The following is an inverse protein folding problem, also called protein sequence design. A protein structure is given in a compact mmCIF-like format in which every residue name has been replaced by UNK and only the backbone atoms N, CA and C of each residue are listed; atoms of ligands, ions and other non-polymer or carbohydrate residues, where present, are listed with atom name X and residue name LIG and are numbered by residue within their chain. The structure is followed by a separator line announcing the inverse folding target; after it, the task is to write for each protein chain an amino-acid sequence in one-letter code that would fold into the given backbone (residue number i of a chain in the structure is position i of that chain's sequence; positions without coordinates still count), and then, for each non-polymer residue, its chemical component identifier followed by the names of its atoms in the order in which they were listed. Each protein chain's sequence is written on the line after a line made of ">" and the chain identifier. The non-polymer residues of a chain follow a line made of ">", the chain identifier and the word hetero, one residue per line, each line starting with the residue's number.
data_IF_139846634464
#
_entry.id   IF_139846634464
#
_cell.length_a   1.000
_cell.length_b   1.000
_cell.length_c   1.000
_cell.angle_alpha   90.00
_cell.angle_beta   90.00
_cell.angle_gamma   90.00
#
_symmetry.space_group_name_H-M   'P 1'
#
loop_
_entity.id
_entity.type
_entity.pdbx_description
1 polymer ?
#
# COMPACT_ATOMS: atom_id res chain seq x y z
N UNK A 1 -2.94 -9.29 -19.52
CA UNK A 1 -2.29 -10.59 -19.49
C UNK A 1 -2.74 -11.41 -19.32
N UNK A 2 -1.95 -12.78 -20.26
CA UNK A 2 -2.53 -14.40 -20.82
C UNK A 2 -2.06 -14.55 -19.33
N UNK A 3 -3.43 -15.89 -18.77
CA UNK A 3 -3.36 -16.93 -17.70
C UNK A 3 -1.43 -17.32 -18.47
N UNK A 4 -1.25 -17.90 -19.24
CA UNK A 4 -0.23 -18.70 -19.61
C UNK A 4 1.23 -17.89 -19.00
N UNK A 5 1.47 -16.61 -19.38
CA UNK A 5 2.06 -15.54 -19.52
C UNK A 5 2.51 -15.46 -17.26
N UNK A 6 1.41 -14.56 -17.25
CA UNK A 6 1.22 -14.95 -15.05
C UNK A 6 2.00 -16.25 -14.44
N UNK A 7 1.00 -17.01 -15.10
CA UNK A 7 1.72 -18.08 -14.48
C UNK A 7 3.27 -18.62 -14.70
N UNK A 8 3.74 -18.87 -16.03
CA UNK A 8 5.28 -18.74 -16.45
C UNK A 8 6.11 -17.40 -15.45
N UNK A 9 5.41 -16.09 -15.07
CA UNK A 9 6.08 -15.27 -14.67
C UNK A 9 6.38 -15.72 -12.98
N UNK A 10 5.55 -16.21 -12.71
CA UNK A 10 5.48 -16.66 -10.96
C UNK A 10 6.27 -18.06 -11.22
N UNK A 11 6.08 -18.65 -11.94
CA UNK A 11 6.88 -19.98 -11.97
C UNK A 11 8.37 -19.74 -11.64
N UNK A 12 9.12 -18.84 -12.72
CA UNK A 12 10.44 -18.51 -12.94
C UNK A 12 10.51 -17.52 -11.69
N UNK A 13 9.40 -16.33 -11.50
CA UNK A 13 10.16 -15.47 -10.02
C UNK A 13 10.73 -16.70 -9.00
N UNK A 14 9.46 -17.92 -8.47
CA UNK A 14 9.40 -18.34 -7.54
C UNK A 14 11.24 -19.75 -7.56
N UNK A 15 11.48 -19.68 -8.46
CA UNK A 15 12.11 -20.83 -9.16
C UNK A 15 13.40 -19.54 -8.81
N UNK A 16 13.81 -18.45 -8.62
CA UNK A 16 15.07 -17.82 -8.73
C UNK A 16 14.64 -16.94 -7.27
N UNK A 17 13.49 -17.22 -6.43
CA UNK A 17 13.46 -16.46 -4.67
C UNK A 17 13.35 -15.47 -5.61
N UNK A 18 12.63 -14.35 -6.12
CA UNK A 18 12.43 -13.08 -6.38
C UNK A 18 10.82 -12.68 -6.38
N UNK A 19 10.85 -11.64 -6.05
CA UNK A 19 8.91 -11.46 -5.15
C UNK A 19 7.99 -10.92 -6.78
N UNK A 20 7.30 -11.41 -7.06
CA UNK A 20 6.32 -11.04 -8.10
C UNK A 20 5.89 -9.42 -7.64
N UNK A 21 5.74 -8.69 -8.41
CA UNK A 21 4.80 -7.39 -8.34
C UNK A 21 3.95 -7.05 -9.24
N UNK A 22 2.78 -7.03 -9.57
CA UNK A 22 1.72 -6.58 -10.42
C UNK A 22 0.48 -5.45 -9.86
N UNK A 23 0.04 -4.95 -10.30
CA UNK A 23 -1.51 -3.99 -10.88
C UNK A 23 -2.53 -4.99 -10.35
N UNK A 24 -3.66 -5.18 -9.69
CA UNK A 24 -5.00 -5.60 -9.04
C UNK A 24 -6.21 -4.80 -9.11
N UNK A 25 -6.88 -4.64 -10.09
CA UNK A 25 -8.54 -3.98 -9.02
C UNK A 25 -8.25 -2.58 -8.92
N UNK A 26 -7.70 -2.23 -9.70
CA UNK A 26 -7.21 -0.53 -9.71
C UNK A 26 -8.54 0.14 -10.33
N UNK A 27 -9.20 -0.12 -11.31
CA UNK A 27 -10.69 0.44 -11.67
C UNK A 27 -11.40 -0.36 -12.34
N UNK A 28 -12.92 0.22 -12.16
CA UNK A 28 -13.94 -0.48 -12.30
C UNK A 28 -14.21 -1.06 -13.60
N UNK A 29 -13.11 -0.50 -14.89
CA UNK A 29 -13.13 -0.73 -16.10
C UNK A 29 -12.05 -2.35 -16.76
N UNK A 30 -10.81 -2.38 -15.78
CA UNK A 30 -10.02 -3.63 -15.19
C UNK A 30 -11.07 -4.75 -14.82
N UNK A 31 -11.86 -4.39 -13.48
CA UNK A 31 -12.16 -5.70 -13.10
C UNK A 31 -13.62 -5.92 -13.87
N UNK A 32 -14.01 -4.95 -14.87
CA UNK A 32 -15.20 -5.80 -15.51
C UNK A 32 -14.81 -6.48 -16.73
N UNK A 33 -13.06 -6.07 -17.33
CA UNK A 33 -12.91 -6.83 -18.19
C UNK A 33 -12.66 -7.70 -18.12
N UNK A 34 -11.59 -7.78 -17.30
CA UNK A 34 -11.35 -9.33 -16.40
C UNK A 34 -12.30 -10.20 -16.23
N UNK A 35 -13.42 -9.68 -15.55
CA UNK A 35 -14.41 -10.42 -15.11
C UNK A 35 -14.76 -11.62 -16.50
N UNK A 36 -14.90 -10.74 -17.42
CA UNK A 36 -15.88 -10.94 -18.72
C UNK A 36 -15.29 -12.36 -19.64
N UNK A 37 -13.74 -11.75 -19.42
CA UNK A 37 -12.55 -12.92 -19.80
C UNK A 37 -12.66 -14.66 -19.07
N UNK A 38 -12.55 -14.30 -17.53
CA UNK A 38 -12.65 -15.69 -17.18
C UNK A 38 -14.02 -15.55 -16.08
N UNK A 39 -14.69 -15.40 -16.27
CA UNK A 39 -15.91 -15.29 -15.47
C UNK A 39 -15.61 -15.09 -13.72
N UNK A 40 -14.60 -14.68 -13.05
CA UNK A 40 -14.33 -14.37 -11.80
C UNK A 40 -13.85 -12.83 -11.97
N UNK A 41 -13.50 -12.40 -10.68
CA UNK A 41 -12.91 -11.31 -10.32
C UNK A 41 -11.90 -11.26 -10.56
N UNK A 42 -10.83 -10.18 -10.25
CA UNK A 42 -9.65 -10.04 -10.45
C UNK A 42 -8.77 -10.78 -9.40
N UNK A 43 -9.04 -10.35 -8.31
CA UNK A 43 -8.09 -11.20 -7.24
C UNK A 43 -8.37 -12.45 -7.05
N UNK A 44 -9.73 -12.68 -7.40
CA UNK A 44 -10.55 -14.58 -7.05
C UNK A 44 -9.32 -15.54 -8.38
N UNK A 45 -9.53 -14.32 -9.09
CA UNK A 45 -9.09 -15.27 -10.76
C UNK A 45 -7.45 -15.19 -10.23
N UNK A 46 -6.30 -14.03 -9.73
CA UNK A 46 -5.27 -13.94 -9.45
C UNK A 46 -4.70 -15.05 -8.44
N UNK A 47 -5.56 -15.34 -7.62
CA UNK A 47 -5.57 -16.63 -6.04
C UNK A 47 -5.75 -18.19 -6.71
N UNK A 48 -6.83 -18.19 -7.67
CA UNK A 48 -7.25 -19.45 -8.30
C UNK A 48 -5.80 -19.92 -9.72
N UNK A 49 -4.68 -18.88 -9.73
CA UNK A 49 -4.18 -19.53 -10.81
C UNK A 49 -2.41 -19.57 -9.97
N UNK A 50 -2.62 -19.35 -8.31
CA UNK A 50 -1.45 -19.22 -7.32
C UNK A 50 -0.64 -17.97 -7.47
N UNK A 51 -1.21 -17.15 -7.84
CA UNK A 51 -0.59 -15.55 -7.98
C UNK A 51 -1.12 -14.72 -6.85
N UNK A 52 -0.73 -15.27 -5.71
CA UNK A 52 -0.75 -14.78 -4.28
C UNK A 52 -0.14 -15.69 -3.59
N UNK A 53 0.51 -14.80 -2.54
CA UNK A 53 1.16 -15.48 -1.32
C UNK A 53 2.27 -14.31 -0.79
N UNK A 54 2.89 -14.24 0.37
CA UNK A 54 4.24 -13.37 1.12
C UNK A 54 5.25 -13.00 -0.15
N UNK A 55 5.56 -13.91 -1.35
CA UNK A 55 6.21 -13.03 -2.29
C UNK A 55 5.45 -12.30 -3.90
N UNK A 56 4.17 -12.18 -3.06
CA UNK A 56 3.89 -11.69 -4.34
C UNK A 56 3.41 -10.03 -3.88
N UNK A 57 3.39 -8.86 -4.57
CA UNK A 57 2.91 -8.05 -4.24
C UNK A 57 2.18 -7.05 -5.48
N UNK A 58 0.87 -6.77 -4.70
CA UNK A 58 -0.45 -6.01 -5.43
C UNK A 58 -0.38 -4.76 -5.61
N UNK A 59 -0.48 -4.01 -6.14
CA UNK A 59 -0.69 -2.40 -6.19
C UNK A 59 -2.25 -2.43 -6.31
N UNK A 60 -2.61 -1.41 -6.11
CA UNK A 60 -3.93 -0.56 -5.56
C UNK A 60 -4.99 -0.81 -5.01
N UNK A 61 -5.15 -2.50 -5.32
CA UNK A 61 -6.20 -3.26 -4.86
C UNK A 61 -7.34 -2.64 -4.17
N UNK A 62 -8.29 -1.36 -5.02
CA UNK A 62 -9.34 -0.71 -5.08
C UNK A 62 -10.94 -1.43 -5.22
N UNK A 63 -11.03 -2.26 -6.17
CA UNK A 63 -12.19 -2.83 -6.11
C UNK A 63 -12.17 -4.14 -5.65
N UNK A 64 -11.83 -4.27 -4.87
CA UNK A 64 -12.11 -5.41 -4.34
C UNK A 64 -13.38 -5.97 -3.04
N UNK A 65 -13.60 -7.07 -2.90
CA UNK A 65 -14.66 -7.79 -1.87
C UNK A 65 -14.59 -7.96 -0.55
N UNK A 66 -14.97 -8.58 0.55
CA UNK A 66 -14.64 -9.06 1.30
C UNK A 66 -14.03 -10.15 1.13
N UNK A 67 -14.62 -11.01 0.72
CA UNK A 67 -13.33 -12.35 0.17
C UNK A 67 -12.66 -12.37 -0.03
N UNK A 68 -12.04 -11.17 -0.76
CA UNK A 68 -10.53 -10.87 -2.13
C UNK A 68 -9.89 -10.41 -0.77
N UNK A 69 -10.41 -9.37 0.36
CA UNK A 69 -9.65 -8.98 1.42
C UNK A 69 -9.30 -10.05 1.81
N UNK A 70 -9.73 -11.25 2.70
CA UNK A 70 -9.71 -12.33 2.83
C UNK A 70 -8.36 -13.28 2.62
N UNK A 71 -8.74 -12.98 0.87
CA UNK A 71 -7.56 -13.94 0.49
C UNK A 71 -6.37 -13.12 0.59
N UNK A 72 -6.33 -11.99 0.44
CA UNK A 72 -5.09 -11.44 0.70
C UNK A 72 -4.32 -11.70 2.68
N UNK A 73 -5.14 -11.35 3.22
CA UNK A 73 -5.10 -11.90 4.37
C UNK A 73 -4.79 -12.89 4.77
N UNK A 74 -5.01 -14.16 4.62
CA UNK A 74 -4.87 -15.55 4.70
C UNK A 74 -3.63 -15.98 3.99
N UNK A 75 -3.38 -15.33 2.72
CA UNK A 75 -2.43 -15.88 1.68
C UNK A 75 -0.86 -14.77 2.58
N UNK A 76 -1.00 -14.15 3.24
CA UNK A 76 0.16 -12.45 3.16
C UNK A 76 0.60 -12.21 2.32
N UNK A 77 -0.46 -11.99 1.37
CA UNK A 77 -0.09 -11.03 -0.22
C UNK A 77 -0.18 -9.63 0.34
N UNK A 78 0.96 -8.88 -0.26
CA UNK A 78 1.31 -7.45 0.03
C UNK A 78 0.12 -6.27 -0.74
N UNK A 79 -0.71 -5.70 -0.41
CA UNK A 79 -1.18 -4.76 -0.59
C UNK A 79 -0.28 -3.67 -0.90
N UNK A 80 -0.70 -2.81 -1.94
CA UNK A 80 0.29 -1.65 -2.66
C UNK A 80 -0.76 -0.22 -2.49
N UNK A 81 -1.17 0.12 -1.71
CA UNK A 81 -1.35 1.86 -1.60
C UNK A 81 -0.82 3.03 -2.45
N UNK A 82 -1.59 3.13 -3.63
CA UNK A 82 -1.08 4.24 -4.08
C UNK A 82 -2.22 5.60 -4.10
N UNK A 83 -2.40 6.03 -3.29
CA UNK A 83 -3.17 7.14 -2.83
C UNK A 83 -3.45 8.46 -4.08
N UNK A 84 -2.15 8.90 -3.83
CA UNK A 84 -2.17 10.44 -5.13
C UNK A 84 -2.16 9.85 -6.79
N UNK A 85 -2.00 8.75 -7.15
CA UNK A 85 -2.08 8.09 -8.25
C UNK A 85 -3.53 7.63 -8.91
N UNK A 86 -4.00 7.01 -7.25
CA UNK A 86 -5.76 6.74 -7.25
C UNK A 86 -6.72 7.77 -7.90
N UNK A 87 -6.27 8.90 -6.95
CA UNK A 87 -7.41 10.09 -7.22
C UNK A 87 -7.15 10.71 -8.20
N UNK A 88 -6.23 10.83 -8.84
CA UNK A 88 -5.50 11.55 -9.66
C UNK A 88 -6.09 10.60 -11.42
N UNK A 89 -6.17 9.75 -11.01
CA UNK A 89 -6.57 8.82 -12.09
C UNK A 89 -8.22 8.23 -11.98
N UNK A 90 -8.67 8.90 -11.02
CA UNK A 90 -9.97 9.11 -10.71
C UNK A 90 -10.36 7.18 -10.23
N UNK A 91 -9.54 6.25 -10.13
CA UNK A 91 -9.69 5.19 -10.17
C UNK A 91 -10.54 4.30 -9.13
N UNK A 92 -10.34 5.52 -7.72
CA UNK A 92 -11.53 5.32 -6.30
C UNK A 92 -10.32 5.27 -5.19
N UNK A 93 -11.24 4.80 -4.76
CA UNK A 93 -10.36 4.75 -2.47
C UNK A 93 -10.55 3.60 -2.07
N UNK A 94 -9.23 2.93 -2.40
CA UNK A 94 -9.30 1.63 -1.97
C UNK A 94 -9.57 1.23 -0.09
N UNK A 95 -9.98 -0.09 0.51
CA UNK A 95 -10.43 -0.21 2.04
C UNK A 95 -9.19 -0.53 2.49
N UNK A 96 -8.25 0.83 3.01
CA UNK A 96 -7.19 0.55 3.51
C UNK A 96 -7.34 0.09 5.08
N UNK A 97 -8.61 0.74 5.55
CA UNK A 97 -8.69 0.36 6.94
C UNK A 97 -9.43 -1.24 7.10
N UNK A 98 -10.16 -1.08 6.35
CA UNK A 98 -11.09 -2.75 6.34
C UNK A 98 -9.74 -3.77 6.39
N UNK A 99 -8.85 -3.47 5.30
CA UNK A 99 -7.78 -4.73 4.92
C UNK A 99 -6.77 -4.78 6.36
N UNK A 100 -6.52 -3.77 6.74
CA UNK A 100 -5.46 -3.77 7.90
C UNK A 100 -6.42 -4.10 9.26
N UNK A 101 -7.60 -4.12 9.32
CA UNK A 101 -8.56 -4.90 10.23
C UNK A 101 -8.38 -6.47 9.98
N UNK A 102 -8.76 -6.76 8.70
CA UNK A 102 -8.45 -8.22 8.69
C UNK A 102 -7.28 -9.11 8.62
N UNK A 103 -6.25 -7.66 8.88
CA UNK A 103 -4.64 -8.23 9.03
C UNK A 103 -4.00 -8.35 8.02
N UNK A 104 -4.38 -7.98 6.44
CA UNK A 104 -3.75 -7.81 5.44
C UNK A 104 -2.42 -7.22 5.47
N UNK A 105 -1.48 -7.24 4.93
CA UNK A 105 -0.04 -6.85 4.86
C UNK A 105 -0.29 -5.46 3.87
N UNK A 106 0.00 -4.11 4.23
CA UNK A 106 -0.55 -3.17 3.18
C UNK A 106 0.73 -1.97 3.91
N UNK A 107 1.05 -1.73 2.23
CA UNK A 107 2.17 -0.75 2.40
C UNK A 107 1.72 0.51 1.63
N UNK A 108 2.60 1.59 1.43
CA UNK A 108 2.42 2.58 0.39
C UNK A 108 3.74 2.87 -0.40
N UNK A 109 3.10 2.90 -1.93
CA UNK A 109 3.78 3.55 -3.46
C UNK A 109 3.48 4.62 -3.52
N UNK A 110 4.08 4.99 -4.62
CA UNK A 110 3.76 6.35 -5.25
C UNK A 110 2.62 5.64 -6.31
N UNK A 111 3.58 5.06 -7.74
CA UNK A 111 2.96 4.70 -8.96
C UNK A 111 3.40 5.89 -9.85
N UNK A 112 3.48 5.44 -11.07
CA UNK A 112 4.05 6.65 -12.58
C UNK A 112 3.02 7.58 -12.61
N UNK A 113 1.85 7.87 -12.41
CA UNK A 113 0.70 8.69 -12.26
C UNK A 113 1.32 9.84 -11.01
N UNK A 114 2.05 9.79 -10.31
CA UNK A 114 2.40 10.30 -9.11
C UNK A 114 3.09 11.74 -9.62
N UNK A 115 2.90 13.01 -10.11
CA UNK A 115 3.66 13.91 -9.93
C UNK A 115 4.74 14.64 -8.99
N UNK A 116 4.75 14.02 -7.90
CA UNK A 116 5.42 14.18 -6.70
C UNK A 116 6.43 12.69 -6.12
N UNK A 117 7.53 12.75 -5.78
CA UNK A 117 8.60 11.66 -5.11
C UNK A 117 8.12 12.72 -4.41
N UNK A 118 7.46 12.56 -3.70
CA UNK A 118 7.22 13.04 -2.06
C UNK A 118 6.24 11.76 -1.02
N UNK A 119 7.35 11.15 -0.29
CA UNK A 119 6.75 10.13 0.70
C UNK A 119 5.47 10.53 1.49
N UNK A 120 5.53 12.18 2.14
CA UNK A 120 4.87 12.42 3.08
C UNK A 120 4.03 13.17 2.59
N UNK A 121 3.89 12.92 1.70
CA UNK A 121 2.35 13.52 0.76
C UNK A 121 1.46 12.53 0.58
N UNK A 122 2.09 11.14 0.17
CA UNK A 122 1.44 9.98 0.43
C UNK A 122 0.96 9.52 1.05
N UNK A 123 2.02 9.70 2.56
CA UNK A 123 1.44 9.13 4.04
C UNK A 123 0.27 10.02 4.22
N UNK A 124 -0.01 11.31 4.06
CA UNK A 124 -0.69 12.19 4.38
C UNK A 124 -2.06 11.63 3.68
N UNK A 125 -2.02 11.71 2.73
CA UNK A 125 -3.51 11.21 1.74
C UNK A 125 -3.77 9.71 2.10
N UNK A 126 -2.98 8.81 2.29
CA UNK A 126 -3.26 7.71 2.73
C UNK A 126 -4.22 7.88 3.88
N UNK A 127 -3.45 8.18 5.18
CA UNK A 127 -4.91 8.57 6.23
C UNK A 127 -5.41 9.58 6.07
N UNK A 128 -5.98 10.64 5.37
CA UNK A 128 -6.82 11.48 5.12
C UNK A 128 -7.93 10.60 4.27
N UNK A 129 -7.80 9.96 3.22
CA UNK A 129 -8.37 9.20 2.08
C UNK A 129 -9.25 8.79 3.04
N UNK A 130 -8.87 7.32 3.99
CA UNK A 130 -9.66 6.65 4.71
C UNK A 130 -11.00 7.10 5.70
N UNK A 131 -10.71 8.27 6.25
CA UNK A 131 -11.80 8.99 6.97
C UNK A 131 -12.12 10.08 6.11
N UNK A 132 -12.10 10.64 4.82
CA UNK A 132 -13.49 10.62 4.14
C UNK A 132 -14.18 9.58 3.86
N UNK A 133 -13.69 8.54 3.12
CA UNK A 133 -14.26 6.88 2.52
C UNK A 133 -14.93 6.41 3.63
N UNK A 134 -14.52 6.60 5.23
CA UNK A 134 -15.47 6.01 6.01
C UNK A 134 -16.51 7.02 6.92
N UNK A 135 -16.78 7.94 6.60
CA UNK A 135 -16.91 9.23 7.07
C UNK A 135 -16.58 9.13 9.63
N UNK A 136 -15.53 8.73 9.43
CA UNK A 136 -14.78 8.56 10.75
C UNK A 136 -13.56 8.88 10.79
N UNK A 137 -13.32 9.89 11.38
CA UNK A 137 -12.23 10.80 12.40
C UNK A 137 -10.80 9.60 12.50
N UNK A 138 -11.37 8.70 12.90
CA UNK A 138 -10.65 7.65 13.35
C UNK A 138 -9.97 6.47 12.45
N UNK A 139 -10.77 6.25 11.30
CA UNK A 139 -9.81 5.69 10.52
C UNK A 139 -8.48 5.84 10.18
N UNK A 140 -7.64 4.58 10.21
CA UNK A 140 -6.18 4.83 9.51
C UNK A 140 -5.63 5.84 10.35
N UNK A 141 -5.41 5.73 12.00
CA UNK A 141 -4.46 6.07 12.62
C UNK A 141 -3.09 6.95 11.90
N UNK A 142 -2.34 8.22 12.31
CA UNK A 142 -1.28 8.46 12.08
C UNK A 142 0.05 7.23 12.08
N UNK A 143 -0.15 6.18 13.05
CA UNK A 143 0.97 5.19 13.21
C UNK A 143 0.67 4.22 12.41
N UNK A 144 -0.23 3.94 12.17
CA UNK A 144 -0.52 2.63 11.05
C UNK A 144 -0.22 3.07 9.54
N UNK A 145 -0.67 4.58 9.42
CA UNK A 145 -0.28 4.95 7.69
C UNK A 145 1.55 5.24 7.68
N UNK A 146 2.51 5.46 9.03
CA UNK A 146 3.38 5.73 9.19
C UNK A 146 4.34 3.82 9.23
N UNK A 147 3.66 2.92 9.29
CA UNK A 147 3.88 1.80 9.65
C UNK A 147 3.79 1.44 8.05
N UNK A 148 2.70 1.69 7.26
CA UNK A 148 2.60 1.21 6.05
C UNK A 148 3.95 2.01 4.81
N UNK A 149 4.45 3.15 5.57
CA UNK A 149 5.35 3.85 4.88
C UNK A 149 6.64 3.39 5.36
N UNK A 150 6.81 2.68 6.06
CA UNK A 150 7.90 2.39 6.75
C UNK A 150 7.98 0.29 6.65
N UNK A 151 7.36 -0.32 8.10
CA UNK A 151 7.70 -1.39 7.95
C UNK A 151 6.94 -2.08 6.75
N UNK A 152 6.07 -1.67 6.98
CA UNK A 152 5.10 -2.44 6.04
C UNK A 152 6.14 -2.54 4.48
N UNK A 153 6.45 -1.31 3.80
CA UNK A 153 7.13 -1.41 2.90
C UNK A 153 8.33 -2.05 2.40
N UNK A 154 8.63 -2.19 3.74
CA UNK A 154 10.08 -3.76 4.03
C UNK A 154 9.75 -4.87 4.21
N UNK A 155 8.55 -5.23 5.15
CA UNK A 155 8.08 -6.32 4.64
C UNK A 155 7.44 -6.64 2.81
N UNK A 156 6.89 -6.21 2.59
CA UNK A 156 6.53 -6.16 0.74
C UNK A 156 7.70 -6.28 0.19
N UNK A 157 8.94 -5.88 0.71
CA UNK A 157 10.36 -6.04 0.01
C UNK A 157 10.92 -7.33 0.33
N UNK A 158 10.54 -7.71 1.14
CA UNK A 158 11.72 -8.83 2.43
C UNK A 158 12.29 -8.39 2.68
N UNK A 159 12.30 -7.14 3.25
CA UNK A 159 13.77 -6.80 4.35
C UNK A 159 13.36 -6.17 5.77
N UNK A 160 12.35 -6.54 6.27
CA UNK A 160 12.03 -6.04 7.38
C UNK A 160 12.97 -6.37 8.45
N UNK A 161 14.22 -7.42 8.18
CA UNK A 161 14.73 -8.01 9.41
C UNK A 161 15.91 -6.91 9.09
N UNK A 162 16.09 -5.96 8.11
CA UNK A 162 17.21 -4.98 7.70
C UNK A 162 16.54 -3.29 7.88
N UNK A 163 15.36 -3.07 7.49
CA UNK A 163 14.80 -2.07 7.01
C UNK A 163 13.44 -1.48 8.24
N UNK A 164 13.05 -0.64 7.83
CA UNK A 164 11.82 -0.19 8.31
C UNK A 164 11.33 -0.09 9.56
N UNK A 165 12.38 -0.38 10.60
CA UNK A 165 12.43 0.48 12.10
C UNK A 165 13.33 0.97 12.47
N UNK A 166 13.92 1.83 13.64
CA UNK A 166 14.99 2.09 14.20
C UNK A 166 15.15 0.71 15.30
N UNK A 167 15.66 -0.07 15.03
CA UNK A 167 16.25 -1.31 16.12
C UNK A 167 17.74 -1.73 15.80
N UNK A 168 18.50 -1.70 16.92
CA UNK A 168 19.71 -2.06 17.08
C UNK A 168 20.01 -3.38 16.05
N UNK A 169 21.15 -3.55 15.45
CA UNK A 169 21.59 -4.39 13.98
C UNK A 169 20.74 -4.13 12.96
N UNK A 170 19.62 -3.29 12.38
CA UNK A 170 19.39 -3.08 11.33
C UNK A 170 19.85 -1.71 10.73
N UNK A 171 20.34 -1.99 9.39
CA UNK A 171 20.61 -0.64 8.46
C UNK A 171 20.16 0.88 9.21
N UNK A 172 20.78 1.64 8.83
CA UNK A 172 20.63 3.12 9.07
C UNK A 172 20.32 4.11 8.08
N UNK A 173 19.51 3.34 7.42
CA UNK A 173 18.20 4.16 6.92
C UNK A 173 17.27 4.84 7.20
N UNK A 174 17.52 5.98 7.33
CA UNK A 174 16.53 6.78 8.53
C UNK A 174 16.68 8.44 7.96
N UNK A 175 15.60 8.91 8.28
CA UNK A 175 15.21 10.17 7.82
C UNK A 175 15.21 11.29 9.46
N UNK A 176 15.87 12.55 9.38
CA UNK A 176 15.47 13.40 9.92
C UNK A 176 14.30 14.38 9.93
N UNK A 177 13.65 14.93 10.68
CA UNK A 177 12.52 15.79 9.88
C UNK A 177 12.40 16.96 11.28
N UNK A 178 13.27 18.12 10.42
CA UNK A 178 13.18 19.44 11.09
C UNK A 178 11.31 19.74 11.64
N UNK A 179 11.11 19.88 12.77
CA UNK A 179 9.87 20.56 12.36
C UNK A 179 9.81 22.17 12.54
N UNK A 180 10.73 22.71 13.01
CA UNK A 180 11.35 24.66 12.94
C UNK A 180 10.69 25.40 12.11
N UNK A 181 9.81 24.24 10.81
CA UNK A 181 9.62 25.07 9.67
C UNK A 181 8.01 25.36 9.83
N UNK A 182 7.59 25.97 9.09
CA UNK A 182 6.14 27.09 8.86
C UNK A 182 4.95 26.41 9.03
N UNK A 183 5.62 25.16 7.85
CA UNK A 183 4.18 24.21 7.97
C UNK A 183 3.86 23.57 8.61
N UNK A 184 5.26 23.16 9.60
CA UNK A 184 4.92 22.52 10.85
C UNK A 184 4.03 23.17 12.16
N UNK A 185 4.02 24.86 11.97
CA UNK A 185 3.45 25.28 12.82
C UNK A 185 1.57 25.14 12.61
N UNK A 186 0.78 26.11 14.03
CA UNK A 186 1.46 25.82 15.40
C UNK A 186 1.66 24.15 15.59
N UNK A 187 2.50 24.06 16.65
CA UNK A 187 2.58 22.78 17.12
C UNK A 187 1.46 22.29 18.12
N UNK A 188 0.10 22.07 17.20
CA UNK A 188 -0.89 21.53 18.11
C UNK A 188 -0.86 20.22 18.60
N UNK A 189 -1.03 19.52 19.83
CA UNK A 189 -0.98 18.41 20.35
C UNK A 189 0.79 18.05 20.51
N UNK A 190 0.66 16.94 21.29
CA UNK A 190 2.07 16.34 21.95
C UNK A 190 2.51 14.70 20.83
N UNK A 191 1.80 14.73 19.97
CA UNK A 191 2.04 13.35 19.18
C UNK A 191 2.45 13.57 17.80
N UNK A 192 4.08 13.98 18.08
CA UNK A 192 5.10 13.74 17.38
C UNK A 192 4.60 12.90 15.26
N UNK A 193 3.85 11.68 15.49
CA UNK A 193 3.52 10.94 14.73
C UNK A 193 2.73 11.73 13.87
N UNK A 194 1.64 12.11 14.31
CA UNK A 194 0.78 12.96 13.45
C UNK A 194 1.25 13.83 13.50
N UNK A 195 2.01 15.14 13.84
CA UNK A 195 2.32 16.24 12.79
C UNK A 195 3.65 15.72 11.76
N UNK A 196 4.29 14.53 12.19
CA UNK A 196 4.99 14.16 10.78
C UNK A 196 4.07 13.86 9.47
N UNK A 197 2.74 13.09 9.54
CA UNK A 197 1.90 12.36 9.08
C UNK A 197 0.85 13.71 8.37
N UNK A 198 0.40 14.48 8.88
CA UNK A 198 -0.61 15.47 8.91
C UNK A 198 0.53 17.05 8.22
N UNK A 199 1.53 17.14 8.73
CA UNK A 199 1.98 18.69 8.66
C UNK A 199 3.31 18.38 7.42
N UNK A 200 4.65 17.49 7.76
CA UNK A 200 5.47 17.60 7.33
C UNK A 200 5.44 16.53 5.78
N UNK A 201 6.77 18.07 4.81
CA UNK A 201 6.88 17.68 3.54
C UNK A 201 8.00 17.35 3.24
N UNK A 202 8.61 17.23 2.20
CA UNK A 202 10.20 17.15 1.81
C UNK A 202 11.12 18.19 2.29
N UNK A 203 10.78 19.42 2.46
CA UNK A 203 11.28 20.28 3.20
C UNK A 203 11.74 20.40 4.58
N UNK A 204 10.95 19.31 5.12
CA UNK A 204 11.02 18.85 6.47
C UNK A 204 12.31 17.99 6.26
N UNK A 205 12.73 17.60 5.58
CA UNK A 205 14.07 16.33 5.94
C UNK A 205 15.34 17.22 5.21
#
# INVERSE_FOLDING_TARGET
>A
CTEKLLTRTRDMARANGVRLHTHASENKGECAYVESLVHMRNLRYLHSIGYTGEDVILAHCIWIDDDEIRILADTGTHAVHCPSSNMKLASGIARIDEMLAAGCRVAIGFDGAHNHMDALVELRQAGILQKVRTNRPTALSPLQALEMATLGGARAMGQEDELGSLEPGKKADLAVINPDRLNMAPRIGRDPVAQVVYQATHENV
#
